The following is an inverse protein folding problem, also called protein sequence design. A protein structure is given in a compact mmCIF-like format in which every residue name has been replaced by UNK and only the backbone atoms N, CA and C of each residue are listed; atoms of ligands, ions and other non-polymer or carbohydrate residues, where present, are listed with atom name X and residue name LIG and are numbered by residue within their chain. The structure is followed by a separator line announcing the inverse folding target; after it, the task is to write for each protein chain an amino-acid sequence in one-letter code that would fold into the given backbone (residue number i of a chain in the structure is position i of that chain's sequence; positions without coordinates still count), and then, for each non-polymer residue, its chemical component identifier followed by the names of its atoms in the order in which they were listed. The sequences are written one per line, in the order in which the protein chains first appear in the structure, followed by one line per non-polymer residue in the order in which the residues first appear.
data_IF_316141029888
#
_entry.id   IF_316141029888
#
_cell.length_a   1.000
_cell.length_b   1.000
_cell.length_c   1.000
_cell.angle_alpha   90.00
_cell.angle_beta   90.00
_cell.angle_gamma   90.00
#
_symmetry.space_group_name_H-M   'P 1'
#
loop_
_entity.id
_entity.type
_entity.pdbx_description
1 polymer ?
#
# COMPACT_ATOMS: atom_id res chain seq x y z
N UNK A 1 26.79 17.78 14.33
CA UNK A 1 27.43 16.95 14.20
C UNK A 1 28.91 16.73 15.17
N UNK A 2 28.92 15.59 15.55
CA UNK A 2 29.80 15.40 16.15
C UNK A 2 31.33 14.91 15.28
N UNK A 3 32.36 15.25 15.41
CA UNK A 3 33.72 14.40 14.76
C UNK A 3 34.58 13.97 15.86
N UNK A 4 35.21 12.82 15.33
CA UNK A 4 36.37 12.52 15.38
C UNK A 4 37.45 13.38 15.11
N UNK A 5 38.50 13.95 15.16
CA UNK A 5 39.72 14.38 14.08
C UNK A 5 40.91 13.96 14.84
N UNK A 6 41.70 13.59 13.88
CA UNK A 6 42.90 12.90 14.42
C UNK A 6 43.79 14.25 13.94
N UNK A 7 44.88 14.42 14.28
CA UNK A 7 45.59 15.82 14.48
C UNK A 7 46.56 16.11 15.15
N UNK A 8 47.77 17.17 14.90
CA UNK A 8 49.06 17.70 15.97
C UNK A 8 48.07 18.79 16.12
N UNK A 9 48.42 19.33 17.90
CA UNK A 9 48.33 20.82 17.78
C UNK A 9 49.68 21.30 17.52
N UNK A 10 49.80 22.50 17.12
CA UNK A 10 50.86 23.47 16.94
C UNK A 10 50.44 24.92 16.98
N UNK A 11 51.27 25.15 17.69
CA UNK A 11 51.41 26.86 18.05
C UNK A 11 51.69 27.86 16.34
N UNK A 12 50.91 28.55 16.40
CA UNK A 12 50.71 29.78 15.55
C UNK A 12 51.88 30.78 15.76
N UNK A 13 52.58 30.54 15.18
CA UNK A 13 53.92 31.68 15.74
C UNK A 13 53.95 33.08 15.31
N UNK A 14 53.37 33.57 14.54
CA UNK A 14 52.62 34.47 14.17
C UNK A 14 51.48 35.60 14.71
N UNK A 15 50.61 34.78 15.19
CA UNK A 15 49.26 34.87 15.91
C UNK A 15 49.42 34.77 17.59
N UNK A 16 50.28 33.68 18.03
CA UNK A 16 50.27 33.24 19.62
C UNK A 16 49.02 32.24 19.79
N UNK A 17 48.78 31.89 18.36
CA UNK A 17 46.96 31.12 18.82
C UNK A 17 47.41 29.26 18.33
N UNK A 18 47.27 28.75 19.53
CA UNK A 18 46.71 27.02 19.11
C UNK A 18 46.12 26.87 18.25
N UNK A 19 46.63 25.45 16.98
CA UNK A 19 46.16 25.82 15.44
C UNK A 19 45.85 24.00 15.92
N UNK A 20 44.68 23.49 15.63
CA UNK A 20 44.81 22.07 15.29
C UNK A 20 44.94 21.56 13.83
N UNK A 21 45.83 20.96 13.56
CA UNK A 21 46.32 20.68 11.99
C UNK A 21 45.28 19.20 12.15
N UNK A 22 44.36 18.98 11.03
CA UNK A 22 43.29 18.06 11.19
C UNK A 22 44.49 16.35 10.12
N UNK A 23 44.96 16.11 10.41
CA UNK A 23 45.06 14.65 9.37
C UNK A 23 44.53 13.75 9.10
N UNK A 24 43.20 13.36 9.56
CA UNK A 24 42.01 12.54 9.49
C UNK A 24 41.02 13.03 10.05
N UNK A 25 39.93 13.42 9.23
CA UNK A 25 38.33 13.74 10.41
C UNK A 25 37.36 12.29 9.92
N UNK A 26 36.78 11.71 11.03
CA UNK A 26 35.77 10.76 10.94
C UNK A 26 34.45 11.36 11.49
N UNK A 27 33.35 10.92 10.80
CA UNK A 27 31.95 11.21 11.99
C UNK A 27 32.34 10.49 13.22
N UNK A 28 32.05 11.19 14.16
CA UNK A 28 32.17 10.62 15.33
C UNK A 28 30.44 9.24 15.41
N UNK A 29 30.66 7.96 15.61
CA UNK A 29 29.91 7.20 15.91
C UNK A 29 29.65 6.38 14.43
N UNK A 30 29.70 6.40 13.25
CA UNK A 30 29.55 5.96 12.10
C UNK A 30 30.23 4.39 12.68
N UNK A 31 31.39 4.15 12.94
CA UNK A 31 32.23 3.16 13.12
C UNK A 31 31.34 2.21 14.30
N UNK A 32 30.88 3.09 15.23
CA UNK A 32 29.91 2.30 16.55
C UNK A 32 28.88 1.53 16.30
N UNK A 33 28.18 2.29 14.93
CA UNK A 33 27.04 2.25 14.16
C UNK A 33 26.87 0.87 13.51
N UNK A 34 28.12 0.72 12.67
CA UNK A 34 28.44 -0.30 11.69
C UNK A 34 28.49 -1.28 12.43
N UNK A 35 29.10 -1.65 13.56
CA UNK A 35 29.64 -2.97 14.21
C UNK A 35 28.29 -3.50 14.66
N UNK A 36 27.13 -2.12 15.34
CA UNK A 36 26.38 -2.76 16.01
C UNK A 36 24.79 -3.46 14.89
N UNK A 37 25.34 -2.57 13.88
CA UNK A 37 24.39 -3.15 12.52
C UNK A 37 24.68 -5.12 12.42
N UNK A 38 26.17 -5.26 11.97
CA UNK A 38 26.67 -6.08 11.80
C UNK A 38 26.29 -7.43 12.76
N UNK A 39 26.75 -6.67 14.28
CA UNK A 39 26.33 -7.87 15.62
C UNK A 39 24.84 -7.71 15.39
N UNK A 40 23.95 -7.46 14.90
CA UNK A 40 22.53 -7.23 15.55
C UNK A 40 21.92 -8.37 14.09
N UNK A 41 22.61 -7.81 13.17
CA UNK A 41 22.30 -8.29 11.97
C UNK A 41 22.41 -10.08 11.86
N UNK A 42 23.65 -10.60 12.79
CA UNK A 42 24.14 -11.94 12.29
C UNK A 42 23.41 -12.54 13.37
N UNK A 43 23.10 -11.83 14.40
CA UNK A 43 22.20 -12.33 15.78
C UNK A 43 20.87 -12.89 14.84
N UNK A 44 20.34 -12.35 14.48
CA UNK A 44 19.09 -12.39 13.66
C UNK A 44 19.10 -13.03 12.43
N UNK A 45 19.80 -13.15 11.82
CA UNK A 45 19.97 -13.95 11.02
C UNK A 45 20.23 -15.58 11.43
N UNK A 46 21.07 -16.09 12.55
CA UNK A 46 21.00 -17.09 13.47
C UNK A 46 19.70 -17.93 13.95
N UNK A 47 19.55 -16.90 14.80
CA UNK A 47 17.46 -16.79 14.76
C UNK A 47 16.54 -17.33 13.55
N UNK A 48 17.54 -17.09 11.88
CA UNK A 48 16.65 -17.49 11.05
C UNK A 48 15.21 -16.43 10.90
N UNK A 49 15.20 -14.92 11.35
CA UNK A 49 14.31 -14.55 10.83
C UNK A 49 14.59 -14.01 9.27
N UNK A 50 15.67 -13.96 8.65
CA UNK A 50 15.55 -13.37 7.34
C UNK A 50 15.37 -14.32 6.41
N UNK A 51 14.71 -15.55 6.96
CA UNK A 51 14.71 -16.74 5.73
C UNK A 51 13.37 -16.81 5.14
N UNK A 52 13.58 -17.17 4.02
CA UNK A 52 12.65 -16.69 2.96
C UNK A 52 11.54 -17.12 2.69
N UNK A 53 11.37 -18.71 3.48
CA UNK A 53 10.19 -19.73 4.12
C UNK A 53 9.39 -19.02 5.08
N UNK A 54 10.04 -18.05 5.37
CA UNK A 54 8.73 -17.69 6.75
C UNK A 54 8.17 -16.21 5.90
N UNK A 55 8.57 -15.82 4.89
CA UNK A 55 8.19 -14.26 4.00
C UNK A 55 6.72 -15.01 3.11
N UNK A 56 5.92 -13.84 3.62
CA UNK A 56 4.46 -13.88 3.07
C UNK A 56 4.33 -13.48 2.07
N UNK A 57 3.57 -14.26 0.86
CA UNK A 57 3.04 -13.29 -0.60
C UNK A 57 2.23 -12.00 -0.18
N UNK A 58 2.71 -10.86 -1.01
CA UNK A 58 1.99 -9.97 -1.17
C UNK A 58 0.74 -9.64 -2.46
N UNK A 59 -0.30 -9.83 -1.48
CA UNK A 59 -1.62 -10.02 -2.12
C UNK A 59 -1.86 -9.39 -3.25
N UNK A 60 -2.13 -10.24 -4.36
CA UNK A 60 -2.31 -9.07 -5.64
C UNK A 60 -3.24 -8.07 -6.06
N UNK A 61 -4.21 -8.10 -5.18
CA UNK A 61 -5.53 -6.86 -5.60
C UNK A 61 -5.74 -7.19 -4.21
N UNK A 62 -5.07 -5.84 -3.29
CA UNK A 62 -5.41 -5.62 -1.85
C UNK A 62 -6.72 -4.29 -1.75
N UNK A 63 -7.26 -4.52 -0.85
CA UNK A 63 -8.13 -3.75 -1.08
C UNK A 63 -8.07 -3.16 0.55
N UNK A 64 -7.12 -3.38 1.45
CA UNK A 64 -7.25 -2.42 2.72
C UNK A 64 -5.21 -2.55 2.65
N UNK A 65 -4.89 -1.21 2.81
CA UNK A 65 -3.55 -0.82 2.79
C UNK A 65 -3.12 -0.48 3.82
N UNK A 66 -2.35 -0.72 5.01
CA UNK A 66 -2.44 -0.28 5.95
C UNK A 66 -0.43 0.79 5.84
N UNK A 67 -0.64 2.18 6.28
CA UNK A 67 0.93 2.78 5.80
C UNK A 67 0.88 3.24 7.34
N UNK A 68 2.71 2.72 7.43
CA UNK A 68 3.40 3.43 8.72
C UNK A 68 4.34 3.83 8.42
N UNK A 69 4.27 5.81 8.27
CA UNK A 69 5.14 6.09 8.50
C UNK A 69 5.11 7.73 9.44
N UNK A 70 5.82 8.92 9.16
CA UNK A 70 5.25 10.13 9.21
C UNK A 70 4.40 10.49 8.40
N UNK A 71 3.63 11.60 9.16
CA UNK A 71 2.13 11.93 8.97
C UNK A 71 2.54 13.21 8.06
N UNK A 72 4.06 13.82 8.26
CA UNK A 72 4.18 14.77 7.62
C UNK A 72 5.15 15.00 6.16
N UNK A 73 5.38 13.92 6.38
CA UNK A 73 6.83 13.40 5.32
C UNK A 73 6.19 13.55 3.47
N UNK A 74 7.44 13.80 3.11
CA UNK A 74 6.95 13.37 1.34
C UNK A 74 7.00 11.89 1.09
N UNK A 75 7.40 10.61 1.92
CA UNK A 75 6.79 9.91 2.27
C UNK A 75 5.68 8.92 1.93
N UNK A 76 4.95 9.68 2.55
CA UNK A 76 3.46 9.59 3.00
C UNK A 76 2.40 10.27 1.02
N UNK A 77 2.49 11.53 0.84
CA UNK A 77 2.34 12.12 -0.19
C UNK A 77 2.57 11.20 -1.73
N UNK A 78 4.39 10.60 -1.63
CA UNK A 78 3.99 10.13 -2.58
C UNK A 78 3.43 8.53 -2.51
N UNK A 79 3.47 7.94 -1.64
CA UNK A 79 2.10 6.86 -1.73
C UNK A 79 0.89 6.94 -1.70
N UNK A 80 0.41 8.02 -1.48
CA UNK A 80 -0.94 8.85 -1.73
C UNK A 80 -0.81 8.80 -3.41
N UNK A 81 -0.11 9.33 -3.41
CA UNK A 81 -0.59 9.73 -5.35
C UNK A 81 -0.13 8.81 -6.31
N UNK A 82 0.78 7.67 -5.54
CA UNK A 82 0.80 6.65 -6.55
C UNK A 82 -0.43 5.66 -6.60
N UNK A 83 -1.05 5.12 -5.24
CA UNK A 83 -1.84 4.49 -4.94
C UNK A 83 -3.07 4.87 -5.38
N UNK A 84 -3.47 6.27 -5.33
CA UNK A 84 -4.53 7.18 -5.79
C UNK A 84 -5.16 6.87 -7.05
N UNK A 85 -3.57 7.18 -8.07
CA UNK A 85 -3.72 6.98 -9.47
C UNK A 85 -3.42 5.31 -10.14
N UNK A 86 -3.00 4.48 -9.33
CA UNK A 86 -2.67 3.34 -9.83
C UNK A 86 -4.12 2.31 -9.61
N UNK A 87 -4.20 2.41 -8.05
CA UNK A 87 -4.90 1.53 -6.66
C UNK A 87 -6.43 2.26 -6.61
N UNK A 88 -7.57 3.35 -6.82
CA UNK A 88 -7.49 3.86 -5.87
C UNK A 88 -9.32 2.95 -5.49
N UNK A 89 -9.23 2.16 -5.90
CA UNK A 89 -10.62 1.03 -5.23
C UNK A 89 -9.79 0.69 -3.59
N UNK A 90 -8.82 0.62 -3.25
CA UNK A 90 -8.28 0.60 -2.29
C UNK A 90 -8.45 1.21 -0.84
N UNK A 91 -8.98 1.09 0.50
CA UNK A 91 -8.66 1.55 1.35
C UNK A 91 -7.87 1.90 2.09
N UNK A 92 -7.17 3.21 2.66
CA UNK A 92 -5.91 3.67 2.79
C UNK A 92 -5.99 3.74 4.34
N UNK A 93 -5.06 3.28 4.90
CA UNK A 93 -4.98 3.31 7.17
C UNK A 93 -3.90 3.51 6.89
N UNK A 94 -3.90 5.11 7.29
CA UNK A 94 -2.69 5.34 8.23
C UNK A 94 -2.27 5.88 9.55
N UNK A 95 -1.14 4.76 10.03
CA UNK A 95 -1.37 4.90 11.18
C UNK A 95 0.42 5.73 11.24
N UNK A 96 0.22 6.80 11.82
CA UNK A 96 1.29 8.16 12.36
C UNK A 96 2.10 7.51 13.05
N UNK A 97 3.29 7.63 12.97
CA UNK A 97 4.62 7.00 13.86
C UNK A 97 5.68 8.21 13.68
N UNK A 98 6.81 8.60 14.89
CA UNK A 98 8.33 8.83 13.98
C UNK A 98 8.81 8.12 13.37
N UNK A 99 9.55 8.52 12.66
CA UNK A 99 10.58 7.16 11.44
C UNK A 99 11.80 8.01 11.84
N UNK A 100 12.17 8.85 12.69
CA UNK A 100 13.22 8.92 13.37
C UNK A 100 13.54 9.34 14.59
N UNK A 101 14.89 9.40 15.57
CA UNK A 101 14.67 9.50 16.54
C UNK A 101 14.97 8.12 17.75
N UNK A 102 15.00 9.02 19.15
CA UNK A 102 15.28 7.65 20.06
C UNK A 102 13.59 6.95 20.26
N UNK A 103 12.27 7.27 19.98
CA UNK A 103 11.21 7.39 20.51
C UNK A 103 10.68 6.75 19.21
N UNK A 104 11.05 6.34 17.95
CA UNK A 104 10.82 6.00 16.74
C UNK A 104 10.45 4.60 16.50
N UNK A 105 11.67 3.51 17.44
CA UNK A 105 11.16 2.07 16.96
C UNK A 105 9.83 1.98 17.79
N UNK A 106 9.84 1.97 19.16
CA UNK A 106 9.15 1.67 19.51
C UNK A 106 7.25 2.22 19.69
N UNK A 107 7.77 3.31 19.15
CA UNK A 107 5.96 3.41 17.97
C UNK A 107 6.03 2.67 16.79
N UNK A 108 7.00 2.72 16.33
CA UNK A 108 6.76 1.71 14.90
C UNK A 108 6.21 0.29 14.90
N UNK A 109 7.13 -0.22 16.15
CA UNK A 109 6.49 -1.69 16.96
C UNK A 109 5.25 -2.09 17.31
N UNK A 110 5.19 -0.51 17.96
CA UNK A 110 3.16 -0.50 18.51
C UNK A 110 2.47 -0.45 17.53
N UNK A 111 3.06 0.45 16.33
CA UNK A 111 1.90 0.53 15.03
C UNK A 111 1.56 -0.85 14.21
N UNK A 112 2.57 -1.84 14.27
CA UNK A 112 2.72 -2.81 13.59
C UNK A 112 1.78 -3.69 14.62
N UNK A 113 2.16 -3.74 16.19
CA UNK A 113 1.46 -4.78 16.82
C UNK A 113 0.02 -4.22 16.28
N UNK A 114 -0.44 -3.07 16.77
CA UNK A 114 -1.86 -2.16 16.32
C UNK A 114 -2.33 -2.62 15.11
N UNK A 115 -1.91 -2.81 13.82
CA UNK A 115 -2.15 -2.99 12.12
C UNK A 115 -2.54 -4.31 12.16
N UNK A 116 -1.91 -5.57 13.05
CA UNK A 116 -1.68 -6.92 13.47
C UNK A 116 -3.31 -7.26 14.40
N UNK A 117 -3.18 -6.72 15.48
CA UNK A 117 -4.65 -6.65 16.25
C UNK A 117 -5.44 -6.34 15.91
N UNK A 118 -6.04 -5.13 15.20
CA UNK A 118 -6.90 -4.37 14.61
C UNK A 118 -7.45 -4.97 13.00
N UNK A 119 -6.64 -5.55 12.75
CA UNK A 119 -6.36 -6.08 10.97
C UNK A 119 -6.71 -5.13 10.05
N UNK A 120 -5.85 -4.41 10.24
CA UNK A 120 -5.68 -2.87 9.62
C UNK A 120 -5.71 -2.88 8.19
N UNK A 121 -5.02 -4.24 7.30
CA UNK A 121 -4.91 -3.87 5.93
C UNK A 121 -4.46 -5.62 5.77
N UNK A 122 -4.59 -5.74 4.41
CA UNK A 122 -4.37 -7.01 3.97
C UNK A 122 -2.61 -7.10 3.50
N UNK A 123 -1.83 -5.65 3.01
CA UNK A 123 -0.82 -5.32 3.52
C UNK A 123 -0.08 -4.05 4.52
N UNK A 124 1.01 -4.48 4.85
CA UNK A 124 1.14 -2.86 5.57
C UNK A 124 2.61 -2.32 4.60
N UNK A 125 2.78 -1.38 4.51
CA UNK A 125 3.73 -0.57 4.27
C UNK A 125 4.46 0.07 4.79
N UNK A 126 5.63 0.15 5.06
CA UNK A 126 6.50 0.45 6.35
C UNK A 126 7.61 1.39 5.39
N UNK A 127 7.22 3.00 5.58
CA UNK A 127 8.34 3.36 5.01
C UNK A 127 8.74 4.76 5.46
N UNK A 128 9.66 5.38 5.11
CA UNK A 128 10.46 6.99 5.26
C UNK A 128 10.84 6.80 3.80
N UNK A 129 11.08 8.33 4.06
CA UNK A 129 11.72 9.33 2.99
C UNK A 129 13.13 9.64 3.24
N UNK A 130 14.15 9.21 2.21
CA UNK A 130 15.36 9.60 2.20
C UNK A 130 16.04 9.94 3.57
N UNK A 131 17.17 9.66 4.02
CA UNK A 131 18.05 10.56 5.52
C UNK A 131 19.12 9.98 5.76
N UNK A 132 19.65 10.49 6.13
CA UNK A 132 21.50 9.61 6.74
C UNK A 132 21.27 8.39 7.35
N UNK A 133 22.17 7.67 7.85
CA UNK A 133 22.29 6.43 8.20
C UNK A 133 21.95 6.46 9.97
N UNK A 134 22.07 7.48 10.72
CA UNK A 134 21.68 8.03 12.19
C UNK A 134 20.33 7.77 11.57
N UNK A 135 19.28 8.69 10.86
CA UNK A 135 18.36 8.55 10.72
C UNK A 135 17.54 7.00 10.66
N UNK A 136 18.07 6.46 9.98
CA UNK A 136 17.39 5.11 9.50
C UNK A 136 17.63 4.31 10.30
N UNK A 137 18.57 4.66 11.90
CA UNK A 137 18.73 3.83 12.58
C UNK A 137 17.62 3.24 13.92
N UNK A 138 16.61 3.79 13.28
CA UNK A 138 15.01 3.52 13.93
C UNK A 138 14.55 1.97 13.53
N UNK A 139 15.27 1.95 11.92
CA UNK A 139 14.58 0.74 11.56
C UNK A 139 15.91 -0.52 11.52
N UNK A 140 16.81 -0.04 12.23
CA UNK A 140 17.76 -0.91 12.59
C UNK A 140 17.71 -1.64 14.07
N UNK A 141 16.79 -1.26 14.80
CA UNK A 141 16.76 -1.49 15.75
C UNK A 141 15.83 -3.02 16.42
N UNK A 142 16.26 -3.90 17.49
CA UNK A 142 15.61 -5.04 17.31
C UNK A 142 14.43 -5.84 17.91
N UNK A 143 13.75 -4.39 18.46
CA UNK A 143 12.53 -4.26 18.47
C UNK A 143 11.68 -4.24 17.35
N UNK A 144 11.79 -3.37 16.24
CA UNK A 144 11.22 -3.14 14.87
C UNK A 144 11.37 -4.29 14.05
N UNK A 145 12.59 -4.75 14.09
CA UNK A 145 12.85 -6.11 13.36
C UNK A 145 12.13 -7.56 14.22
N UNK A 146 11.85 -7.27 15.29
CA UNK A 146 10.81 -8.40 15.90
C UNK A 146 9.79 -8.00 15.50
N UNK A 147 9.17 -6.92 15.65
CA UNK A 147 7.26 -6.57 15.53
C UNK A 147 7.25 -6.98 13.76
N UNK A 148 8.39 -6.41 13.05
CA UNK A 148 8.25 -6.56 11.38
C UNK A 148 7.98 -8.28 11.60
N UNK A 149 8.91 -9.23 11.96
CA UNK A 149 8.75 -10.56 12.23
C UNK A 149 7.87 -11.50 12.35
N UNK A 150 6.70 -10.86 13.46
CA UNK A 150 5.97 -11.46 14.25
C UNK A 150 4.40 -10.65 13.79
N UNK A 151 4.55 -10.31 12.56
CA UNK A 151 3.37 -9.72 11.96
C UNK A 151 2.61 -10.72 11.35
N UNK A 152 1.76 -10.78 11.24
CA UNK A 152 0.77 -11.95 10.56
C UNK A 152 0.55 -11.18 8.97
N UNK A 153 0.23 -9.94 8.87
CA UNK A 153 0.22 -9.47 8.00
C UNK A 153 1.16 -8.91 6.82
N UNK A 154 1.43 -9.18 5.43
CA UNK A 154 2.69 -9.18 5.00
C UNK A 154 3.21 -7.35 5.20
N UNK A 155 4.44 -7.81 5.28
CA UNK A 155 5.32 -6.56 5.62
C UNK A 155 5.92 -5.68 4.11
N UNK A 156 5.75 -5.02 3.68
CA UNK A 156 6.71 -4.22 2.62
C UNK A 156 7.65 -3.20 3.69
N UNK A 157 8.90 -3.04 3.04
CA UNK A 157 9.95 -2.35 3.63
C UNK A 157 10.21 -1.40 2.44
N UNK A 158 10.03 0.27 3.08
CA UNK A 158 10.37 1.34 1.93
C UNK A 158 11.15 2.21 2.99
N UNK A 159 12.17 1.61 3.56
CA UNK A 159 13.15 2.62 4.35
C UNK A 159 14.51 3.24 3.42
N UNK A 160 15.05 2.27 3.02
CA UNK A 160 16.54 2.43 2.48
C UNK A 160 16.03 2.44 0.96
N UNK A 161 17.55 3.50 0.59
CA UNK A 161 17.77 3.40 -1.08
C UNK A 161 18.00 2.35 -1.58
N UNK A 162 18.93 2.72 -2.72
CA UNK A 162 19.06 1.33 -3.40
C UNK A 162 20.65 0.46 -2.57
N UNK A 163 21.33 1.48 -2.05
CA UNK A 163 22.58 0.98 -1.60
C UNK A 163 22.25 0.72 -0.31
N UNK A 164 21.32 1.54 0.39
CA UNK A 164 21.27 1.15 1.94
C UNK A 164 20.34 0.40 3.02
N UNK A 165 20.54 -1.03 2.86
CA UNK A 165 19.78 -2.22 3.91
C UNK A 165 19.87 -1.91 5.24
N UNK A 166 18.68 -1.82 5.86
CA UNK A 166 18.23 -1.41 6.76
C UNK A 166 17.99 -3.06 6.98
N UNK A 167 17.83 -3.53 8.58
CA UNK A 167 17.65 -4.60 9.13
C UNK A 167 16.25 -5.51 9.08
N UNK A 168 15.16 -3.96 8.58
CA UNK A 168 13.98 -4.10 8.53
C UNK A 168 13.74 -4.66 7.24
N UNK A 169 14.71 -4.35 6.17
CA UNK A 169 14.93 -4.71 4.78
C UNK A 169 14.97 -6.08 4.89
N UNK A 170 15.50 -7.02 5.72
CA UNK A 170 15.90 -8.19 5.18
C UNK A 170 14.53 -9.18 6.16
N UNK A 171 14.12 -8.59 6.94
CA UNK A 171 13.07 -9.23 7.78
C UNK A 171 11.67 -8.88 7.35
N UNK A 172 11.44 -7.76 6.62
CA UNK A 172 10.37 -7.83 5.59
C UNK A 172 9.59 -8.76 4.73
N UNK A 173 8.64 -9.02 4.25
CA UNK A 173 8.54 -9.73 3.67
C UNK A 173 8.41 -9.54 1.82
N UNK A 174 8.56 -8.06 1.53
CA UNK A 174 9.13 -7.39 0.47
C UNK A 174 9.97 -6.29 0.79
N UNK A 175 11.08 -6.11 0.29
CA UNK A 175 11.76 -4.47 0.15
C UNK A 175 11.66 -3.80 -0.88
N UNK A 176 11.21 -2.93 -1.15
CA UNK A 176 11.18 -1.41 -2.12
C UNK A 176 12.15 -0.87 -1.82
N UNK A 177 13.38 -0.04 -2.98
CA UNK A 177 13.85 1.06 -3.15
C UNK A 177 13.39 2.21 -2.49
N UNK A 178 12.51 2.76 -2.53
CA UNK A 178 11.44 3.77 -2.17
C UNK A 178 10.41 3.55 -1.65
N UNK A 179 9.48 4.20 -1.22
CA UNK A 179 8.06 4.44 -0.78
C UNK A 179 7.11 4.39 -2.14
N UNK A 180 7.48 5.16 -3.09
CA UNK A 180 6.75 5.14 -4.41
C UNK A 180 6.99 3.62 -4.86
N UNK A 181 7.87 3.39 -5.27
CA UNK A 181 8.12 1.48 -5.33
C UNK A 181 7.32 1.28 -4.65
N UNK A 182 7.12 1.35 -3.66
CA UNK A 182 6.75 0.19 -2.69
C UNK A 182 5.02 -0.11 -2.92
N UNK A 183 4.30 1.40 -3.06
CA UNK A 183 3.29 1.58 -3.78
C UNK A 183 2.73 1.05 -4.88
N UNK A 184 4.06 0.92 -5.75
CA UNK A 184 3.79 0.20 -6.71
C UNK A 184 3.67 -0.94 -7.60
N UNK A 185 4.41 -1.69 -5.86
CA UNK A 185 5.10 -3.46 -6.00
C UNK A 185 3.75 -3.58 -5.20
N UNK A 186 2.83 -2.96 -4.64
CA UNK A 186 1.56 -3.57 -3.72
C UNK A 186 0.40 -3.61 -4.53
N UNK A 187 0.40 -2.28 -5.72
CA UNK A 187 -0.87 -2.03 -6.66
C UNK A 187 -0.81 -2.47 -7.48
N UNK A 188 -2.03 -2.92 -8.48
CA UNK A 188 -2.25 -3.39 -9.65
C UNK A 188 -2.27 -2.16 -10.38
N UNK A 189 -2.63 -2.12 -11.25
CA UNK A 189 -3.10 -1.16 -12.42
C UNK A 189 -4.79 -1.36 -12.80
N UNK A 190 -5.39 -0.54 -12.50
CA UNK A 190 -6.93 -0.20 -12.44
C UNK A 190 -7.12 -0.81 -14.03
N UNK A 191 -6.73 -0.55 -14.81
CA UNK A 191 -6.81 -0.53 -16.45
C UNK A 191 -6.62 -1.50 -16.60
N UNK A 192 -5.41 -1.99 -16.18
CA UNK A 192 -5.58 -3.96 -16.56
C UNK A 192 -6.23 -4.96 -15.97
N UNK A 193 -6.61 -4.76 -15.08
CA UNK A 193 -7.44 -5.44 -14.05
C UNK A 193 -9.27 -5.09 -14.95
N UNK A 194 -9.05 -4.07 -15.26
CA UNK A 194 -10.70 -3.88 -16.38
C UNK A 194 -10.45 -4.25 -17.06
N UNK A 195 -9.80 -4.14 -18.13
CA UNK A 195 -9.29 -4.97 -19.57
C UNK A 195 -9.83 -6.58 -19.45
N UNK A 196 -8.96 -7.15 -18.30
CA UNK A 196 -9.30 -8.26 -18.10
C UNK A 196 -10.34 -9.31 -17.78
N UNK A 197 -11.38 -7.90 -17.23
CA UNK A 197 -12.67 -8.68 -16.59
C UNK A 197 -13.57 -8.55 -17.95
N UNK A 198 -13.26 -7.36 -18.78
CA UNK A 198 -13.74 -7.14 -20.29
C UNK A 198 -14.29 -8.45 -21.09
N UNK A 199 -12.22 -8.86 -20.99
CA UNK A 199 -11.71 -9.76 -21.85
C UNK A 199 -12.35 -11.33 -21.81
N UNK A 200 -12.41 -11.45 -20.63
CA UNK A 200 -13.14 -12.66 -20.04
C UNK A 200 -14.98 -12.85 -19.91
N UNK A 201 -15.43 -11.37 -20.11
CA UNK A 201 -16.21 -11.82 -20.54
C UNK A 201 -17.14 -11.85 -21.75
N UNK A 202 -16.14 -11.21 -22.94
CA UNK A 202 -16.19 -11.29 -24.73
C UNK A 202 -16.26 -13.17 -24.63
N UNK A 203 -14.87 -13.76 -23.79
CA UNK A 203 -14.61 -14.80 -23.81
C UNK A 203 -16.12 -16.03 -23.46
N UNK A 204 -16.59 -15.32 -22.35
CA UNK A 204 -17.93 -16.40 -21.90
C UNK A 204 -19.23 -16.16 -23.00
N UNK A 205 -19.10 -14.93 -23.98
CA UNK A 205 -20.22 -14.51 -24.68
C UNK A 205 -19.53 -15.99 -25.90
N UNK A 206 -18.86 -15.55 -26.34
CA UNK A 206 -17.83 -16.27 -27.96
C UNK A 206 -18.23 -18.09 -27.03
N UNK A 207 -18.25 -18.45 -26.23
CA UNK A 207 -17.94 -19.76 -25.59
C UNK A 207 -19.71 -20.25 -25.69
N UNK A 208 -20.13 -19.58 -25.30
CA UNK A 208 -21.99 -19.25 -25.07
C UNK A 208 -22.59 -20.00 -26.75
N UNK A 209 -22.17 -18.46 -27.59
CA UNK A 209 -22.69 -18.59 -28.60
C UNK A 209 -22.00 -19.77 -29.33
N UNK A 210 -20.72 -20.21 -29.79
CA UNK A 210 -20.56 -21.81 -30.13
C UNK A 210 -20.71 -22.84 -29.45
N UNK A 211 -21.46 -23.21 -28.49
CA UNK A 211 -22.07 -23.68 -27.94
C UNK A 211 -23.35 -24.29 -28.09
N UNK A 212 -24.33 -22.65 -28.39
CA UNK A 212 -25.69 -22.76 -29.03
C UNK A 212 -25.62 -23.40 -30.57
N UNK A 213 -24.39 -22.80 -31.48
CA UNK A 213 -24.51 -22.87 -32.64
C UNK A 213 -24.12 -24.20 -32.78
N UNK A 214 -23.11 -25.24 -32.23
CA UNK A 214 -23.08 -26.49 -32.17
C UNK A 214 -24.06 -27.10 -32.19
N UNK A 215 -24.81 -27.28 -30.94
CA UNK A 215 -26.33 -27.70 -30.98
C UNK A 215 -27.12 -27.28 -32.07
N UNK A 216 -27.42 -26.43 -32.27
CA UNK A 216 -28.03 -26.01 -33.44
C UNK A 216 -27.48 -26.85 -34.99
N UNK A 217 -26.44 -27.15 -35.02
CA UNK A 217 -25.85 -27.75 -36.40
C UNK A 217 -26.27 -28.94 -36.24
N UNK A 218 -25.61 -29.53 -35.23
CA UNK A 218 -26.12 -30.89 -34.92
C UNK A 218 -27.44 -30.97 -34.99
N UNK A 219 -28.72 -30.78 -34.84
CA UNK A 219 -30.36 -30.87 -34.70
C UNK A 219 -30.29 -30.54 -36.43
N UNK A 220 -29.83 -29.59 -37.16
CA UNK A 220 -30.11 -29.36 -38.88
C UNK A 220 -29.63 -30.53 -39.58
N UNK A 221 -28.30 -31.05 -39.09
CA UNK A 221 -28.24 -32.36 -39.69
C UNK A 221 -29.17 -34.15 -39.63
N UNK A 222 -30.00 -34.05 -38.47
CA UNK A 222 -31.33 -34.56 -38.55
C UNK A 222 -31.97 -34.46 -39.77
N UNK A 223 -32.20 -35.52 -40.41
CA UNK A 223 -33.40 -35.12 -41.87
C UNK A 223 -34.34 -36.31 -41.09
N UNK A 224 -35.65 -35.33 -41.07
CA UNK A 224 -37.14 -36.26 -40.83
C UNK A 224 -36.95 -37.25 -40.83
N UNK A 225 -36.45 -37.73 -41.67
CA UNK A 225 -36.75 -39.80 -41.84
C UNK A 225 -36.41 -40.32 -41.06
N UNK A 226 -35.75 -40.19 -40.48
CA UNK A 226 -34.28 -40.85 -39.47
C UNK A 226 -35.48 -41.10 -37.77
N UNK A 227 -36.63 -41.60 -37.55
CA UNK A 227 -37.34 -41.39 -36.57
C UNK A 227 -37.50 -40.86 -35.93
N UNK A 228 -38.69 -40.44 -35.60
CA UNK A 228 -39.59 -39.51 -34.70
C UNK A 228 -39.30 -39.66 -33.31
N UNK A 229 -38.90 -40.73 -33.00
CA UNK A 229 -39.02 -41.27 -31.53
C UNK A 229 -37.33 -41.31 -31.25
N UNK A 230 -36.37 -41.08 -32.23
CA UNK A 230 -34.97 -40.86 -31.47
C UNK A 230 -34.46 -39.16 -31.72
N UNK A 231 -35.51 -38.57 -32.72
CA UNK A 231 -36.06 -37.03 -32.69
C UNK A 231 -36.31 -36.61 -31.77
N UNK A 232 -37.72 -37.16 -30.84
CA UNK A 232 -38.39 -36.05 -30.04
C UNK A 232 -36.98 -36.84 -28.52
N UNK A 233 -36.40 -37.88 -28.10
CA UNK A 233 -35.47 -38.29 -27.32
C UNK A 233 -34.55 -37.15 -27.55
N UNK A 234 -33.93 -37.05 -28.65
CA UNK A 234 -32.47 -36.03 -29.07
C UNK A 234 -33.53 -34.83 -28.56
N UNK A 235 -34.04 -34.29 -29.18
CA UNK A 235 -34.91 -32.97 -28.81
C UNK A 235 -35.60 -32.88 -26.92
N UNK A 236 -36.09 -33.72 -26.47
CA UNK A 236 -35.93 -33.60 -25.23
C UNK A 236 -34.40 -33.82 -24.15
N UNK A 237 -33.28 -34.32 -25.15
CA UNK A 237 -32.09 -34.22 -24.36
C UNK A 237 -31.34 -32.62 -24.43
N UNK A 238 -31.86 -32.00 -25.69
CA UNK A 238 -31.44 -30.75 -25.94
C UNK A 238 -32.21 -29.83 -24.77
N UNK A 239 -33.15 -29.87 -24.80
CA UNK A 239 -33.65 -29.32 -24.22
C UNK A 239 -33.97 -28.78 -22.56
N UNK A 240 -33.90 -30.34 -22.13
CA UNK A 240 -33.01 -30.90 -20.66
C UNK A 240 -31.20 -29.46 -20.91
N UNK A 241 -30.49 -30.26 -22.09
CA UNK A 241 -29.42 -29.36 -21.85
C UNK A 241 -29.48 -27.99 -21.92
N UNK A 242 -30.08 -27.65 -22.98
CA UNK A 242 -30.46 -25.58 -22.71
C UNK A 242 -30.79 -25.26 -21.54
N UNK A 243 -32.21 -25.82 -20.73
CA UNK A 243 -32.67 -25.34 -19.76
C UNK A 243 -31.96 -25.37 -18.66
N UNK A 244 -30.49 -26.69 -18.26
CA UNK A 244 -29.61 -26.99 -17.43
C UNK A 244 -28.55 -25.40 -17.79
N UNK A 245 -28.16 -25.77 -19.12
CA UNK A 245 -26.84 -24.82 -19.72
C UNK A 245 -27.61 -22.98 -19.19
N UNK A 246 -29.03 -22.87 -19.38
CA UNK A 246 -29.81 -21.25 -19.10
C UNK A 246 -29.37 -21.05 -17.49
N UNK A 247 -30.04 -22.12 -16.87
CA UNK A 247 -30.29 -21.99 -15.37
C UNK A 247 -28.33 -22.05 -14.64
N UNK A 248 -27.71 -22.73 -15.19
CA UNK A 248 -26.23 -22.71 -15.02
C UNK A 248 -25.58 -21.37 -15.47
N UNK A 249 -26.00 -20.65 -16.70
CA UNK A 249 -25.69 -19.80 -16.97
C UNK A 249 -26.04 -18.57 -16.49
N UNK A 250 -27.31 -18.41 -16.00
CA UNK A 250 -28.24 -17.55 -15.02
C UNK A 250 -27.31 -17.61 -13.67
N UNK A 251 -27.22 -18.71 -12.97
CA UNK A 251 -26.32 -18.21 -11.76
C UNK A 251 -25.14 -18.29 -12.02
N UNK A 252 -24.40 -18.50 -13.13
CA UNK A 252 -23.00 -17.95 -14.03
C UNK A 252 -22.80 -16.06 -13.55
N UNK A 253 -23.95 -15.97 -14.60
CA UNK A 253 -24.21 -14.69 -14.75
C UNK A 253 -24.18 -13.89 -13.60
N UNK A 254 -25.22 -14.48 -13.08
CA UNK A 254 -25.73 -13.55 -11.65
C UNK A 254 -24.57 -13.36 -10.81
N UNK A 255 -24.09 -14.63 -10.48
CA UNK A 255 -22.93 -14.35 -9.56
C UNK A 255 -21.40 -13.31 -10.25
N UNK A 256 -21.56 -13.35 -11.31
CA UNK A 256 -20.79 -12.53 -12.08
C UNK A 256 -21.06 -11.12 -11.80
N UNK A 257 -22.34 -10.37 -12.08
CA UNK A 257 -23.22 -9.64 -12.07
C UNK A 257 -23.08 -9.20 -10.64
N UNK A 258 -23.35 -9.92 -9.30
CA UNK A 258 -23.18 -9.78 -7.82
C UNK A 258 -21.76 -9.39 -7.56
N UNK A 259 -20.49 -9.93 -8.43
CA UNK A 259 -19.41 -9.62 -7.77
C UNK A 259 -18.60 -8.43 -8.36
N UNK A 260 -19.63 -8.11 -9.70
CA UNK A 260 -19.35 -6.78 -10.20
C UNK A 260 -19.85 -5.76 -9.80
N UNK A 261 -21.07 -5.98 -9.46
CA UNK A 261 -21.90 -5.00 -8.34
C UNK A 261 -21.93 -4.51 -7.26
N UNK A 262 -21.08 -5.70 -6.42
CA UNK A 262 -20.02 -5.59 -5.17
C UNK A 262 -18.71 -4.98 -5.13
N UNK A 263 -18.36 -4.96 -6.36
CA UNK A 263 -17.09 -4.43 -6.75
C UNK A 263 -17.31 -2.78 -7.45
N UNK A 264 -18.37 -2.54 -7.99
CA UNK A 264 -18.88 -1.36 -8.34
C UNK A 264 -19.44 -0.65 -7.29
N UNK A 265 -20.42 -1.36 -6.24
CA UNK A 265 -20.93 -0.79 -4.99
C UNK A 265 -19.29 -0.01 -3.84
N UNK A 266 -18.32 -0.85 -3.72
CA UNK A 266 -16.92 -0.94 -3.24
C UNK A 266 -16.12 0.38 -4.24
N UNK A 267 -16.04 0.66 -5.34
CA UNK A 267 -15.70 1.53 -5.65
C UNK A 267 -16.41 2.63 -5.77
N UNK A 268 -17.70 2.80 -5.94
CA UNK A 268 -18.94 3.95 -5.41
C UNK A 268 -18.65 4.54 -4.18
N UNK A 269 -18.53 3.24 -3.13
CA UNK A 269 -18.46 4.05 -1.08
C UNK A 269 -17.46 4.43 -1.37
N UNK A 270 -16.17 4.14 -2.23
CA UNK A 270 -14.43 4.48 -1.98
C UNK A 270 -14.60 6.11 -3.09
N UNK A 271 -15.27 6.26 -4.23
CA UNK A 271 -15.42 7.42 -4.97
C UNK A 271 -15.47 9.18 -3.77
N UNK A 272 -14.59 9.36 -4.14
CA UNK A 272 -14.28 10.96 -3.36
C UNK A 272 -15.75 11.97 -3.59
N UNK A 273 -16.38 11.67 -4.60
CA UNK A 273 -17.73 12.13 -4.94
C UNK A 273 -18.42 12.08 -3.89
N UNK A 274 -18.32 10.55 -3.61
CA UNK A 274 -19.88 10.56 -2.27
C UNK A 274 -19.27 10.74 -0.96
N UNK A 275 -17.76 10.47 -0.55
CA UNK A 275 -17.69 10.95 0.14
C UNK A 275 -17.82 12.44 0.60
N UNK A 276 -17.85 13.68 -0.23
CA UNK A 276 -18.50 14.83 -0.46
C UNK A 276 -19.76 14.81 -0.54
N UNK A 277 -20.68 13.88 -1.33
CA UNK A 277 -22.23 13.96 -0.96
C UNK A 277 -22.56 13.37 0.47
N UNK A 278 -22.07 12.85 1.62
CA UNK A 278 -21.65 12.82 2.48
C UNK A 278 -22.02 13.66 3.71
N UNK A 279 -21.09 15.03 2.87
CA UNK A 279 -21.11 16.15 3.63
C UNK A 279 -19.60 16.27 4.11
N UNK A 280 -18.65 15.64 3.73
CA UNK A 280 -17.36 15.99 4.05
C UNK A 280 -17.01 16.70 2.89
N UNK A 281 -16.06 17.87 3.24
CA UNK A 281 -15.47 18.52 2.00
C UNK A 281 -13.71 18.26 2.24
N UNK A 282 -13.85 18.99 0.86
CA UNK A 282 -11.90 18.54 0.18
C UNK A 282 -11.67 20.26 0.10
N UNK A 283 -10.17 20.49 1.16
CA UNK A 283 -9.94 21.55 0.89
C UNK A 283 -8.73 21.60 0.56
N UNK A 284 -8.34 22.58 0.15
CA UNK A 284 -7.91 22.95 -0.97
C UNK A 284 -7.31 24.47 -1.17
N UNK A 285 -5.93 24.92 -1.06
CA UNK A 285 -4.45 25.67 -0.72
C UNK A 285 -3.99 25.83 -2.34
N UNK A 286 -4.20 26.57 -2.89
CA UNK A 286 -3.19 27.27 -4.05
C UNK A 286 -3.23 25.72 -4.64
N UNK A 287 -3.85 24.94 -5.07
CA UNK A 287 -3.89 23.85 -5.73
C UNK A 287 -3.53 23.03 -5.03
N UNK A 288 -3.10 22.63 -3.91
CA UNK A 288 -2.89 21.71 -3.01
C UNK A 288 -3.78 21.24 -2.23
N UNK A 289 -3.95 19.54 -2.01
CA UNK A 289 -5.24 19.34 -1.05
C UNK A 289 -4.46 19.82 0.23
N UNK A 290 -5.37 20.42 1.28
CA UNK A 290 -5.02 20.24 2.73
C UNK A 290 -5.45 19.13 3.35
N UNK A 291 -4.79 18.40 4.07
CA UNK A 291 -4.27 17.13 4.69
C UNK A 291 -4.53 17.35 6.10
N UNK A 292 -4.18 18.50 6.68
CA UNK A 292 -4.15 18.48 7.94
C UNK A 292 -4.18 20.28 8.43
N UNK A 293 -4.56 20.07 9.22
CA UNK A 293 -4.79 21.53 10.15
C UNK A 293 -3.50 22.38 10.53
N UNK A 294 -2.70 22.05 10.93
CA UNK A 294 -1.05 22.50 10.47
C UNK A 294 -0.41 22.86 9.30
N UNK A 295 -0.95 22.92 8.11
CA UNK A 295 -0.47 22.91 6.79
C UNK A 295 -1.46 24.65 6.18
N UNK A 296 -2.15 25.20 7.74
CA UNK A 296 -3.34 26.43 7.41
C UNK A 296 -2.29 27.23 8.43
N UNK A 297 -2.63 28.13 8.29
CA UNK A 297 -2.33 29.95 9.03
C UNK A 297 -3.77 30.61 9.32
N UNK A 298 -4.19 31.20 10.28
CA UNK A 298 -4.57 32.34 10.52
C UNK A 298 -5.10 33.17 9.18
N UNK A 299 -5.54 33.22 8.54
CA UNK A 299 -5.41 34.30 7.13
C UNK A 299 -5.23 33.45 5.92
N UNK A 300 -5.52 32.31 6.25
CA UNK A 300 -4.79 31.56 4.71
C UNK A 300 -6.63 31.48 4.05
N UNK A 301 -6.43 31.73 2.75
CA UNK A 301 -7.39 31.29 1.97
C UNK A 301 -7.69 29.90 1.34
N UNK A 302 -9.07 29.18 1.58
CA UNK A 302 -8.89 27.42 1.41
C UNK A 302 -9.88 27.69 0.44
N UNK A 303 -10.10 27.09 -0.54
CA UNK A 303 -11.07 26.48 -1.26
C UNK A 303 -11.80 25.10 -1.07
N UNK A 304 -13.21 25.21 -0.64
CA UNK A 304 -13.79 23.88 -0.03
C UNK A 304 -14.50 23.70 -1.08
N UNK A 305 -14.23 22.09 -1.24
CA UNK A 305 -15.02 21.44 -2.34
C UNK A 305 -16.08 20.83 -1.61
N UNK A 306 -18.02 20.98 -2.10
CA UNK A 306 -18.68 20.34 -2.02
C UNK A 306 -19.15 18.95 -3.08
N UNK A 307 -20.06 18.75 -2.93
CA UNK A 307 -20.64 17.78 -3.80
C UNK A 307 -21.45 18.56 -5.00
N UNK A 308 -21.49 19.51 -4.91
CA UNK A 308 -22.88 20.64 -5.99
C UNK A 308 -21.43 21.82 -5.99
N UNK A 309 -20.67 22.17 -5.50
CA UNK A 309 -19.62 23.40 -5.67
C UNK A 309 -18.42 23.32 -5.19
N UNK A 310 -18.16 24.64 -5.05
CA UNK A 310 -16.93 25.18 -4.04
C UNK A 310 -17.18 26.42 -3.59
N UNK A 311 -16.90 26.94 -2.08
CA UNK A 311 -16.66 27.52 -1.92
C UNK A 311 -15.51 28.46 -0.78
N UNK A 312 -15.59 29.53 -1.13
CA UNK A 312 -13.92 29.99 -0.78
C UNK A 312 -14.17 30.64 0.84
N UNK A 313 -13.09 30.32 1.22
CA UNK A 313 -12.85 30.49 2.98
C UNK A 313 -11.61 31.18 3.47
N UNK A 314 -11.83 31.68 4.27
CA UNK A 314 -10.58 32.13 4.76
C UNK A 314 -10.51 31.57 6.64
N UNK A 315 -9.17 31.22 6.87
CA UNK A 315 -9.28 30.74 8.33
C UNK A 315 -8.82 31.45 9.09
N UNK A 316 -9.89 31.20 10.30
CA UNK A 316 -9.79 32.45 11.93
C UNK A 316 -9.00 31.64 12.37
N UNK A 317 -8.78 30.30 12.29
CA UNK A 317 -8.02 29.88 13.76
C UNK A 317 -7.71 28.74 13.38
N UNK A 318 -7.09 28.07 13.68
CA UNK A 318 -6.28 26.91 13.70
C UNK A 318 -6.11 25.80 14.82
N UNK A 319 -6.86 24.85 15.09
CA UNK A 319 -6.42 24.45 16.40
C UNK A 319 -6.39 22.81 15.91
N UNK A 320 -5.36 22.17 16.58
CA UNK A 320 -4.47 21.19 16.55
C UNK A 320 -5.49 20.45 17.49
N UNK A 321 -5.77 19.11 17.23
CA UNK A 321 -6.72 18.06 18.03
C UNK A 321 -5.33 16.89 17.88
N UNK A 322 -4.95 16.72 18.88
CA UNK A 322 -4.08 15.56 19.23
C UNK A 322 -5.10 14.44 19.17
N UNK A 323 -5.63 13.49 18.28
CA UNK A 323 -5.92 12.68 17.99
C UNK A 323 -5.18 11.51 18.12
N UNK A 324 -5.64 11.03 19.36
CA UNK A 324 -5.11 9.37 20.02
C UNK A 324 -6.31 9.05 19.30
N UNK A 325 -5.93 8.45 18.91
CA UNK A 325 -6.87 7.59 18.03
C UNK A 325 -6.78 6.31 18.72
N UNK A 326 -8.22 5.97 19.40
CA UNK A 326 -8.72 5.00 20.32
C UNK A 326 -8.71 3.61 19.58
N UNK A 327 -7.80 2.99 19.65
CA UNK A 327 -7.40 1.39 19.40
C UNK A 327 -8.87 0.99 19.40
N UNK A 328 -10.43 0.47 18.51
CA UNK A 328 -11.06 0.24 18.61
C UNK A 328 -12.03 0.62 17.17
N UNK A 329 -11.84 -0.90 16.31
CA UNK A 329 -13.19 -1.67 15.62
C UNK A 329 -12.82 -2.15 14.68
N UNK A 330 -12.65 -3.07 14.24
CA UNK A 330 -13.23 -4.17 13.87
C UNK A 330 -12.88 -4.12 11.92
#
# INVERSE_FOLDING_TARGET
MKVLIRGRISLYEAGGQYQLYAEDMQPAGVGALSVAFEQLKEKLAAEGLFRESRKKPIPAYPMQICVITSPTGAALRDILSVLGRRWPVARIHLLPVLVQGKEAPAQIAAALHRANRENLGDVILLGRGGGSLEDLWAFNEEETARAVADSRIPVVSAVGHETDFTICDFVADLRAPTPSAAAELISPRQEEVYTRLLLMEQRREAAMGHCLQTARSVLQGFTPQLLTRSVQQKAQQLDDAARRLTAGWEKKRDACAAGFARQAARLDALSPLRVLARGFTWAEKEKKSVMRAADLQPGDSIQLHFADGRADCTVRSVEEEDHHESENDV
#
